data_IF_785192527929
#
_entry.id   IF_785192527929
#
_cell.length_a   1.000
_cell.length_b   1.000
_cell.length_c   1.000
_cell.angle_alpha   90.00
_cell.angle_beta   90.00
_cell.angle_gamma   90.00
#
_symmetry.space_group_name_H-M   'P 1'
#
loop_
_entity.id
_entity.type
_entity.pdbx_description
1 polymer ?
#
# COMPACT_ATOMS: atom_id res chain seq x y z
N UNK A 1 43.58 -23.79 10.88
CA UNK A 1 42.03 -24.49 10.84
C UNK A 1 41.51 -23.64 9.38
N UNK A 2 41.08 -24.71 8.45
CA UNK A 2 40.49 -23.86 7.19
C UNK A 2 38.97 -23.53 7.49
N UNK A 3 37.85 -22.70 7.71
CA UNK A 3 36.72 -22.89 7.37
C UNK A 3 36.20 -22.54 6.38
N UNK A 4 35.57 -23.66 5.21
CA UNK A 4 35.00 -23.59 4.05
C UNK A 4 33.77 -24.14 3.92
N UNK A 5 32.77 -23.44 3.33
CA UNK A 5 31.54 -23.33 3.57
C UNK A 5 30.98 -24.39 1.81
N UNK A 6 29.75 -25.31 2.06
CA UNK A 6 29.71 -25.30 1.30
C UNK A 6 28.04 -26.12 1.45
N UNK A 7 26.55 -26.09 0.87
CA UNK A 7 25.69 -26.48 0.75
C UNK A 7 24.46 -26.56 1.83
N UNK A 8 22.72 -26.46 1.63
CA UNK A 8 21.83 -26.71 1.54
C UNK A 8 20.71 -27.70 0.57
N UNK A 9 20.28 -28.60 1.54
CA UNK A 9 19.51 -29.10 0.96
C UNK A 9 17.70 -28.51 1.39
N UNK A 10 17.38 -27.88 0.24
CA UNK A 10 15.25 -27.39 -0.07
C UNK A 10 15.77 -27.36 -1.24
N UNK A 11 15.73 -27.91 -2.29
CA UNK A 11 15.67 -27.48 -3.49
C UNK A 11 17.12 -27.26 -4.43
N UNK A 12 17.49 -27.94 -5.29
CA UNK A 12 18.91 -27.71 -6.04
C UNK A 12 19.05 -26.53 -6.57
N UNK A 13 18.66 -25.32 -6.26
CA UNK A 13 18.89 -24.10 -6.99
C UNK A 13 20.41 -23.26 -6.50
N UNK A 14 21.42 -24.21 -6.54
CA UNK A 14 22.39 -23.36 -5.89
C UNK A 14 23.64 -25.13 -5.92
N UNK A 15 24.92 -24.77 -6.25
CA UNK A 15 26.03 -25.65 -6.07
C UNK A 15 26.01 -26.37 -4.73
N UNK A 16 26.16 -27.11 -4.39
CA UNK A 16 26.08 -28.25 -3.36
C UNK A 16 27.94 -28.52 -3.35
N UNK A 17 28.42 -28.91 -4.19
CA UNK A 17 29.60 -29.56 -4.20
C UNK A 17 30.53 -28.45 -4.51
N UNK A 18 31.95 -28.52 -3.55
CA UNK A 18 32.77 -27.27 -3.56
C UNK A 18 33.70 -27.96 -5.25
N UNK A 19 34.35 -26.48 -5.84
CA UNK A 19 35.04 -27.10 -6.85
C UNK A 19 35.86 -26.36 -6.54
N UNK A 20 36.94 -26.80 -7.49
CA UNK A 20 39.06 -26.49 -7.62
C UNK A 20 38.60 -24.71 -8.65
N UNK A 21 39.15 -24.15 -7.71
CA UNK A 21 39.03 -22.55 -8.15
C UNK A 21 40.49 -22.52 -8.39
N UNK A 22 41.20 -21.99 -9.82
CA UNK A 22 42.53 -21.36 -9.97
C UNK A 22 42.21 -20.24 -9.61
N UNK A 23 43.73 -19.50 -9.71
CA UNK A 23 43.97 -17.60 -9.06
C UNK A 23 43.35 -16.83 -10.19
N UNK A 24 42.89 -17.10 -11.26
CA UNK A 24 43.51 -16.38 -12.38
C UNK A 24 42.24 -15.98 -13.08
N UNK A 25 40.54 -15.66 -12.43
CA UNK A 25 39.63 -15.93 -12.97
C UNK A 25 38.70 -14.39 -12.33
N UNK A 26 37.73 -13.35 -12.70
CA UNK A 26 37.72 -12.52 -12.11
C UNK A 26 36.54 -12.73 -10.63
N UNK A 27 36.69 -12.12 -9.25
CA UNK A 27 35.94 -12.40 -8.53
C UNK A 27 34.35 -11.85 -8.92
N UNK A 28 33.86 -13.07 -9.53
CA UNK A 28 32.20 -12.63 -9.55
C UNK A 28 31.48 -13.28 -8.81
N UNK A 29 31.04 -12.35 -8.18
CA UNK A 29 30.12 -12.82 -6.63
C UNK A 29 28.86 -13.90 -7.42
N UNK A 30 28.70 -15.01 -6.36
CA UNK A 30 28.30 -16.10 -6.71
C UNK A 30 26.63 -15.70 -6.43
N UNK A 31 25.62 -16.08 -7.67
CA UNK A 31 23.99 -15.69 -7.02
C UNK A 31 23.81 -16.61 -6.92
N UNK A 32 22.79 -16.72 -5.56
CA UNK A 32 22.00 -17.71 -5.34
C UNK A 32 20.21 -17.43 -6.16
N UNK A 33 19.63 -17.61 -6.50
CA UNK A 33 18.43 -17.77 -6.72
C UNK A 33 17.52 -17.65 -5.26
N UNK A 34 16.58 -17.09 -4.75
CA UNK A 34 15.82 -17.08 -3.74
C UNK A 34 14.50 -16.69 -3.89
N UNK A 35 13.32 -17.52 -3.27
CA UNK A 35 12.23 -16.75 -3.78
C UNK A 35 12.02 -16.42 -2.27
N UNK A 36 11.62 -15.41 -2.92
CA UNK A 36 10.67 -14.42 -1.66
C UNK A 36 9.12 -14.46 -1.86
N UNK A 37 8.51 -14.73 -0.84
CA UNK A 37 6.85 -14.49 -0.60
C UNK A 37 6.22 -13.36 0.15
N UNK A 38 5.75 -12.87 0.00
CA UNK A 38 4.95 -11.82 0.53
C UNK A 38 3.86 -12.32 0.95
N UNK A 39 4.02 -11.96 2.81
CA UNK A 39 3.13 -12.27 3.52
C UNK A 39 1.35 -12.40 3.66
N UNK A 40 0.88 -11.68 2.87
CA UNK A 40 -0.21 -11.59 2.53
C UNK A 40 -0.82 -12.05 1.73
N UNK A 41 -0.28 -11.94 0.42
CA UNK A 41 -0.98 -12.22 -0.57
C UNK A 41 -0.11 -13.75 -1.58
N UNK A 42 0.51 -14.00 -0.24
CA UNK A 42 1.59 -15.53 -0.89
C UNK A 42 2.29 -14.83 -2.43
N UNK A 43 2.12 -14.05 -3.00
CA UNK A 43 2.84 -13.53 -4.21
C UNK A 43 4.29 -13.94 -4.13
N UNK A 44 5.05 -14.96 -5.12
CA UNK A 44 6.22 -15.30 -4.99
C UNK A 44 7.33 -14.34 -6.30
N UNK A 45 8.41 -14.22 -5.67
CA UNK A 45 9.54 -13.54 -6.87
C UNK A 45 10.57 -13.73 -6.58
N UNK A 46 11.22 -14.59 -7.71
CA UNK A 46 12.85 -14.95 -7.46
C UNK A 46 14.05 -13.65 -7.14
N UNK A 47 14.65 -13.54 -6.23
CA UNK A 47 15.28 -12.39 -6.29
C UNK A 47 16.46 -13.07 -5.99
N UNK A 48 18.07 -12.85 -6.90
CA UNK A 48 19.47 -13.27 -6.20
C UNK A 48 20.03 -12.95 -5.39
N UNK A 49 20.13 -13.66 -4.36
CA UNK A 49 21.10 -12.86 -2.94
C UNK A 49 22.76 -13.08 -3.93
N UNK A 50 23.63 -12.14 -4.07
CA UNK A 50 24.65 -12.46 -4.24
C UNK A 50 25.66 -12.52 -2.98
N UNK A 51 26.82 -13.60 -3.05
CA UNK A 51 27.39 -14.48 -2.23
C UNK A 51 29.14 -13.67 -2.85
N UNK A 52 29.78 -13.50 -1.26
CA UNK A 52 31.30 -13.80 -1.60
C UNK A 52 31.75 -14.30 -0.17
N UNK A 53 32.56 -15.07 -0.65
CA UNK A 53 34.09 -15.66 0.48
C UNK A 53 34.97 -14.62 0.36
N UNK A 54 35.70 -14.55 1.54
CA UNK A 54 36.54 -13.32 1.68
C UNK A 54 37.90 -14.68 2.84
N UNK A 55 38.76 -14.34 2.36
CA UNK A 55 39.69 -15.47 2.81
C UNK A 55 41.22 -14.31 3.40
N UNK A 56 41.70 -14.76 4.76
CA UNK A 56 42.64 -14.09 4.98
C UNK A 56 44.23 -14.86 5.27
N UNK A 57 45.27 -15.32 4.36
CA UNK A 57 46.15 -16.29 4.44
C UNK A 57 46.85 -15.46 5.64
N UNK A 58 47.11 -14.23 5.87
CA UNK A 58 47.50 -13.56 6.57
C UNK A 58 47.38 -11.99 7.19
N UNK A 59 47.53 -11.41 8.06
CA UNK A 59 46.80 -10.18 8.10
C UNK A 59 46.86 -9.19 7.00
N UNK A 60 47.91 -9.29 6.17
CA UNK A 60 48.16 -7.94 4.76
C UNK A 60 47.48 -8.71 3.52
N UNK A 61 46.96 -9.90 3.26
CA UNK A 61 46.56 -10.32 2.24
C UNK A 61 44.88 -10.90 2.41
N UNK A 62 43.72 -10.07 1.18
CA UNK A 62 42.81 -10.86 1.77
C UNK A 62 42.42 -11.18 0.19
N UNK A 63 42.10 -12.70 -0.12
CA UNK A 63 40.96 -12.78 -1.06
C UNK A 63 39.95 -12.88 -1.31
N UNK A 64 39.26 -12.35 -2.34
CA UNK A 64 37.84 -13.12 -2.58
C UNK A 64 37.83 -13.87 -3.38
N UNK A 65 36.17 -14.89 -3.11
CA UNK A 65 36.16 -15.97 -3.44
C UNK A 65 34.62 -16.41 -3.89
N UNK A 66 34.50 -17.40 -4.64
CA UNK A 66 32.94 -17.48 -4.77
C UNK A 66 33.13 -18.60 -3.02
N UNK A 67 31.59 -18.53 -2.86
CA UNK A 67 31.59 -19.42 -1.64
C UNK A 67 31.65 -20.78 -1.96
N UNK A 68 31.62 -21.43 -2.36
CA UNK A 68 31.92 -22.83 -3.09
C UNK A 68 33.31 -23.00 -3.37
N UNK A 69 34.39 -22.44 -3.52
CA UNK A 69 35.67 -22.15 -3.95
C UNK A 69 36.43 -23.11 -3.17
N UNK A 70 37.04 -24.06 -3.23
CA UNK A 70 38.09 -25.27 -2.41
C UNK A 70 39.41 -24.37 -2.71
N UNK A 71 40.54 -24.02 -1.31
CA UNK A 71 41.31 -23.42 -1.66
C UNK A 71 42.39 -24.46 -1.12
N UNK A 72 43.53 -24.14 -1.31
CA UNK A 72 44.99 -24.92 -1.01
C UNK A 72 45.81 -24.56 0.42
N UNK A 73 45.68 -23.21 0.71
CA UNK A 73 46.54 -22.59 1.16
C UNK A 73 45.40 -22.36 2.83
N UNK A 74 46.12 -22.40 4.10
CA UNK A 74 45.43 -22.88 5.31
C UNK A 74 44.93 -21.12 5.69
N UNK A 75 43.82 -20.75 5.68
CA UNK A 75 43.73 -19.65 6.39
C UNK A 75 43.32 -19.28 7.90
N UNK A 76 43.47 -18.06 8.29
CA UNK A 76 43.06 -18.14 9.98
C UNK A 76 42.05 -17.90 10.06
N UNK A 77 41.26 -17.28 9.34
CA UNK A 77 39.84 -16.61 8.77
C UNK A 77 39.28 -16.67 7.12
N UNK A 78 38.12 -17.09 7.42
CA UNK A 78 36.88 -17.15 5.97
C UNK A 78 35.52 -16.25 6.63
N UNK A 79 35.63 -15.25 5.86
CA UNK A 79 33.97 -14.54 6.00
C UNK A 79 33.31 -14.93 4.54
N UNK A 80 31.83 -14.85 5.52
CA UNK A 80 31.14 -14.71 4.14
C UNK A 80 30.32 -13.14 4.55
N UNK A 81 30.31 -13.11 2.91
CA UNK A 81 28.90 -11.82 2.88
C UNK A 81 27.82 -12.26 1.82
N UNK A 82 26.63 -11.96 2.03
CA UNK A 82 25.72 -12.05 0.89
C UNK A 82 25.02 -10.52 1.13
N UNK A 83 24.26 -9.92 0.09
CA UNK A 83 24.10 -9.04 -0.50
C UNK A 83 22.70 -9.28 -1.42
N UNK A 84 21.98 -7.93 -1.47
CA UNK A 84 20.75 -7.92 -2.91
C UNK A 84 21.20 -6.86 -3.28
N UNK A 85 21.53 -6.77 -4.39
CA UNK A 85 21.81 -5.44 -5.54
C UNK A 85 20.72 -4.54 -5.42
N UNK A 86 20.97 -3.28 -5.98
CA UNK A 86 19.68 -2.58 -6.02
C UNK A 86 18.67 -2.95 -7.25
N UNK A 87 18.79 -3.49 -8.37
CA UNK A 87 18.38 -3.78 -9.64
C UNK A 87 17.26 -5.19 -9.42
N UNK A 88 17.74 -6.22 -8.13
CA UNK A 88 16.79 -7.27 -7.83
C UNK A 88 15.94 -6.57 -6.73
N UNK A 89 16.22 -5.37 -5.97
CA UNK A 89 15.20 -4.74 -5.36
C UNK A 89 14.40 -4.28 -6.18
N UNK A 90 14.86 -3.59 -7.02
CA UNK A 90 13.44 -2.76 -8.14
C UNK A 90 12.81 -3.90 -8.76
N UNK A 91 13.03 -5.05 -8.86
CA UNK A 91 12.03 -6.17 -9.46
C UNK A 91 10.81 -6.37 -8.43
N UNK A 92 10.50 -5.71 -7.49
CA UNK A 92 10.06 -5.89 -6.13
C UNK A 92 8.85 -5.57 -6.85
N UNK A 93 6.94 -5.91 -6.77
CA UNK A 93 5.90 -5.80 -7.81
C UNK A 93 5.23 -4.77 -6.86
N UNK A 94 5.37 -4.70 -5.52
CA UNK A 94 4.29 -4.19 -4.93
C UNK A 94 5.39 -3.63 -3.13
N UNK A 95 4.32 -2.72 -2.42
CA UNK A 95 4.56 -2.97 -1.01
C UNK A 95 3.92 -4.41 -0.59
N UNK A 96 4.96 -4.46 0.62
CA UNK A 96 4.31 -5.52 1.97
C UNK A 96 5.53 -5.82 1.65
N UNK A 97 5.03 -7.02 2.94
CA UNK A 97 6.52 -7.66 3.35
C UNK A 97 6.74 -8.97 3.17
N UNK A 98 7.80 -8.93 2.61
CA UNK A 98 8.74 -9.99 1.46
C UNK A 98 9.39 -11.02 2.26
N UNK A 99 9.38 -12.80 2.63
CA UNK A 99 10.11 -13.44 3.54
C UNK A 99 10.79 -13.96 2.80
N UNK A 100 12.34 -14.32 3.20
CA UNK A 100 12.82 -15.36 2.78
C UNK A 100 13.54 -15.97 3.85
N UNK A 101 14.06 -17.56 3.08
CA UNK A 101 15.07 -18.27 4.20
C UNK A 101 16.20 -18.47 3.55
N UNK A 102 17.39 -18.34 3.52
CA UNK A 102 18.46 -18.16 3.06
C UNK A 102 18.93 -19.71 4.13
N UNK A 103 19.47 -20.63 3.99
CA UNK A 103 19.81 -21.83 4.74
C UNK A 103 21.23 -22.17 3.88
N UNK A 104 22.29 -22.39 4.80
CA UNK A 104 24.02 -22.64 4.17
C UNK A 104 24.25 -23.31 5.19
N UNK A 105 25.47 -24.33 4.72
CA UNK A 105 25.69 -25.75 5.50
C UNK A 105 27.32 -25.12 5.73
N UNK A 106 28.15 -24.84 6.67
CA UNK A 106 29.35 -24.61 6.96
C UNK A 106 29.99 -26.02 7.08
N UNK A 107 30.77 -26.40 6.06
CA UNK A 107 31.52 -27.74 6.40
C UNK A 107 33.02 -27.26 6.62
N UNK A 108 33.71 -28.24 7.39
CA UNK A 108 35.25 -28.38 7.25
C UNK A 108 35.53 -29.41 6.05
N UNK A 109 36.09 -29.23 5.07
CA UNK A 109 36.31 -29.90 3.70
C UNK A 109 35.49 -30.46 2.63
N UNK A 110 35.58 -31.10 2.37
CA UNK A 110 34.30 -32.08 1.38
C UNK A 110 33.35 -32.68 2.11
N UNK A 111 33.34 -33.12 3.22
CA UNK A 111 32.73 -34.46 3.86
C UNK A 111 32.51 -34.24 5.37
N UNK A 112 33.16 -32.87 6.20
CA UNK A 112 32.80 -32.94 7.58
C UNK A 112 31.87 -31.31 7.62
N UNK A 113 30.47 -31.67 7.75
CA UNK A 113 29.34 -31.27 8.14
C UNK A 113 29.66 -30.30 9.60
N UNK A 114 30.18 -29.17 9.68
CA UNK A 114 30.44 -28.07 11.42
C UNK A 114 29.20 -27.72 11.53
N UNK A 115 28.39 -27.05 11.20
CA UNK A 115 26.67 -26.72 11.31
C UNK A 115 25.94 -26.21 10.27
N UNK A 116 24.63 -25.90 11.06
CA UNK A 116 23.66 -25.63 9.59
C UNK A 116 23.49 -24.15 9.90
N UNK A 117 23.68 -22.80 8.63
CA UNK A 117 23.52 -21.64 9.00
C UNK A 117 22.09 -21.29 8.21
N UNK A 118 21.00 -20.44 8.72
CA UNK A 118 20.07 -20.32 8.57
C UNK A 118 19.76 -18.58 8.55
N UNK A 119 19.29 -17.72 7.61
CA UNK A 119 19.05 -16.74 7.67
C UNK A 119 17.78 -16.38 7.32
N UNK A 120 16.84 -16.05 7.86
CA UNK A 120 15.75 -15.18 7.55
C UNK A 120 15.42 -13.98 7.53
N UNK A 121 15.58 -13.37 5.69
CA UNK A 121 16.04 -12.17 5.13
C UNK A 121 13.91 -11.38 5.21
N UNK A 122 13.49 -10.20 5.57
CA UNK A 122 12.47 -9.78 5.43
C UNK A 122 12.83 -8.72 4.96
N UNK A 123 12.21 -8.34 4.14
CA UNK A 123 12.12 -7.05 3.19
C UNK A 123 10.75 -6.41 3.60
N UNK A 124 11.03 -4.98 3.47
CA UNK A 124 9.79 -4.53 4.25
C UNK A 124 9.83 -3.26 3.15
N UNK A 125 8.64 -3.50 2.05
CA UNK A 125 9.17 -2.79 0.95
C UNK A 125 7.37 -1.87 0.63
N UNK A 126 7.65 -0.26 0.55
CA UNK A 126 6.66 0.56 0.66
C UNK A 126 6.58 1.25 -0.31
N UNK A 127 5.59 1.72 -0.60
CA UNK A 127 5.15 2.20 -2.05
C UNK A 127 4.64 3.82 -1.65
N UNK A 128 5.35 4.53 -0.73
CA UNK A 128 4.92 5.97 -0.18
C UNK A 128 4.23 6.63 -1.34
N UNK A 129 4.90 6.53 -2.59
CA UNK A 129 5.03 7.39 -3.68
C UNK A 129 2.97 7.45 -4.34
N UNK A 130 2.55 6.40 -4.23
CA UNK A 130 1.25 5.73 -4.59
C UNK A 130 0.26 6.19 -3.78
N UNK A 131 0.68 6.60 -2.43
CA UNK A 131 -0.77 6.59 -1.85
C UNK A 131 -2.13 7.53 -2.00
N UNK A 132 -3.38 7.55 -1.97
CA UNK A 132 -4.29 7.48 -2.44
C UNK A 132 -5.48 7.17 -1.85
N UNK A 133 -6.55 7.74 -2.37
CA UNK A 133 -8.21 7.63 -2.45
C UNK A 133 -8.35 6.58 -3.35
N UNK A 134 -9.09 5.58 -3.06
CA UNK A 134 -9.44 4.59 -4.10
C UNK A 134 -10.68 4.35 -4.15
N UNK A 135 -11.75 4.99 -5.29
CA UNK A 135 -13.10 4.88 -5.39
C UNK A 135 -13.23 3.65 -6.33
N UNK A 136 -13.56 2.46 -6.24
CA UNK A 136 -13.56 1.43 -7.26
C UNK A 136 -15.16 1.40 -8.23
N UNK A 137 -16.35 2.14 -8.08
CA UNK A 137 -17.17 2.21 -9.03
C UNK A 137 -16.21 3.30 -10.05
N UNK A 138 -15.28 4.48 -9.86
CA UNK A 138 -15.07 4.45 -11.22
C UNK A 138 -13.48 4.29 -11.94
N UNK A 139 -12.77 3.62 -10.93
CA UNK A 139 -11.31 3.17 -11.67
C UNK A 139 -10.86 4.17 -12.10
N UNK A 140 -10.27 4.09 -12.89
CA UNK A 140 -9.16 5.54 -13.24
C UNK A 140 -10.01 6.49 -13.92
N UNK A 141 -11.17 6.74 -13.88
CA UNK A 141 -12.06 8.11 -14.61
C UNK A 141 -12.24 8.55 -13.32
N UNK A 142 -12.28 9.84 -13.79
CA UNK A 142 -12.71 11.31 -12.97
C UNK A 142 -13.79 11.07 -12.45
N UNK A 143 -14.03 10.81 -11.16
CA UNK A 143 -15.22 10.26 -10.21
C UNK A 143 -16.53 11.69 -10.28
N UNK A 144 -18.01 11.25 -11.43
CA UNK A 144 -18.90 11.98 -11.46
C UNK A 144 -20.05 11.40 -10.90
N UNK A 145 -20.38 12.10 -9.24
CA UNK A 145 -21.37 11.30 -8.44
C UNK A 145 -22.98 12.23 -8.10
N UNK A 146 -24.11 11.66 -8.78
CA UNK A 146 -25.39 12.09 -8.91
C UNK A 146 -25.64 11.88 -7.19
N UNK A 147 -26.42 13.03 -6.57
CA UNK A 147 -27.14 13.12 -5.39
C UNK A 147 -27.82 12.36 -5.01
N UNK A 148 -28.55 11.53 -6.13
CA UNK A 148 -29.76 10.23 -6.18
C UNK A 148 -30.98 11.44 -5.72
N UNK A 149 -31.41 12.68 -6.74
CA UNK A 149 -32.22 13.27 -6.34
C UNK A 149 -33.49 12.42 -6.43
N UNK A 150 -34.91 12.44 -5.82
CA UNK A 150 -35.93 11.60 -6.08
C UNK A 150 -36.92 12.62 -5.19
N UNK A 151 -38.14 12.57 -6.29
CA UNK A 151 -39.32 13.01 -5.78
C UNK A 151 -39.87 12.25 -4.82
N UNK A 152 -40.46 13.00 -3.57
CA UNK A 152 -41.29 12.59 -2.08
C UNK A 152 -43.23 12.78 -3.16
N UNK A 153 -43.46 11.63 -3.82
CA UNK A 153 -45.34 11.73 -3.60
C UNK A 153 -46.24 11.77 -2.48
N UNK A 154 -46.46 12.52 -2.02
CA UNK A 154 -47.37 12.45 -0.57
C UNK A 154 -48.10 11.65 -1.13
N UNK A 155 -48.70 9.87 -0.25
CA UNK A 155 -49.87 9.10 -0.90
C UNK A 155 -50.89 9.65 -0.72
N UNK A 156 -51.38 11.32 -0.41
CA UNK A 156 -52.34 11.70 -0.58
C UNK A 156 -52.81 13.50 -1.42
N UNK A 157 -53.10 13.24 -2.54
CA UNK A 157 -53.58 14.72 -3.24
C UNK A 157 -53.34 15.78 -2.66
N UNK A 158 -52.65 17.10 -3.32
CA UNK A 158 -52.13 18.23 -3.41
C UNK A 158 -51.51 19.16 -2.49
N UNK A 159 -50.33 18.75 -2.87
CA UNK A 159 -49.07 19.46 -1.98
C UNK A 159 -48.00 20.20 -2.75
N UNK A 160 -47.13 21.18 -2.85
CA UNK A 160 -45.70 20.81 -3.88
C UNK A 160 -45.02 19.68 -3.57
N UNK A 161 -44.67 19.40 -4.23
CA UNK A 161 -43.64 18.42 -4.27
C UNK A 161 -42.42 18.60 -3.60
N UNK A 162 -42.25 17.69 -2.73
CA UNK A 162 -40.94 17.83 -1.63
C UNK A 162 -39.70 16.63 -2.74
N UNK A 163 -38.61 16.82 -2.24
CA UNK A 163 -37.15 16.28 -3.15
C UNK A 163 -36.37 15.96 -2.11
N UNK A 164 -35.54 14.54 -2.02
CA UNK A 164 -34.41 14.34 -1.31
C UNK A 164 -33.76 12.99 -2.07
N UNK A 165 -32.31 13.13 -1.37
CA UNK A 165 -31.69 11.97 -2.18
C UNK A 165 -30.79 11.43 -0.91
N UNK A 166 -30.30 10.42 -1.66
CA UNK A 166 -28.90 9.71 -0.98
C UNK A 166 -28.38 8.87 -2.03
N UNK A 167 -26.97 8.85 -1.47
CA UNK A 167 -25.78 8.18 -2.65
C UNK A 167 -24.92 7.69 -1.97
N UNK A 168 -24.47 6.20 -2.10
CA UNK A 168 -23.61 5.93 -1.17
C UNK A 168 -22.37 5.57 -2.52
N UNK A 169 -21.24 5.42 -1.75
CA UNK A 169 -19.84 5.72 -2.21
C UNK A 169 -18.60 4.44 -1.56
N UNK A 170 -18.12 3.19 -2.53
CA UNK A 170 -17.73 2.87 -2.27
C UNK A 170 -15.83 3.87 -1.68
N UNK A 171 -15.71 3.61 -1.07
CA UNK A 171 -13.98 4.17 -0.46
C UNK A 171 -13.08 3.47 0.00
N UNK A 172 -11.84 3.65 -0.69
CA UNK A 172 -10.70 3.20 0.12
C UNK A 172 -9.18 3.92 0.30
N UNK A 173 -8.45 3.64 1.49
CA UNK A 173 -7.69 4.41 1.97
C UNK A 173 -6.21 3.89 1.76
N UNK A 174 -5.90 4.02 0.55
CA UNK A 174 -4.16 3.14 0.57
C UNK A 174 -3.35 3.75 0.77
N UNK A 175 -2.33 3.74 1.80
CA UNK A 175 -1.30 4.59 2.68
C UNK A 175 0.10 4.18 2.11
N UNK A 176 0.61 3.49 0.50
CA UNK A 176 1.41 2.84 0.48
C UNK A 176 2.26 1.95 1.41
N UNK A 177 2.08 1.28 1.85
CA UNK A 177 2.13 -0.17 3.43
C UNK A 177 1.33 -0.88 3.69
N UNK A 178 0.41 -1.06 2.46
CA UNK A 178 -0.82 -2.09 3.18
C UNK A 178 -1.53 -2.21 4.66
N UNK A 179 -1.92 -0.78 4.74
CA UNK A 179 -2.42 -0.58 6.15
C UNK A 179 -1.81 -0.10 7.33
N UNK A 180 -0.56 0.13 6.92
CA UNK A 180 0.35 -0.37 8.15
C UNK A 180 0.43 1.28 9.17
N UNK A 181 -0.15 2.18 8.48
CA UNK A 181 -0.37 3.22 9.01
C UNK A 181 -1.76 3.32 10.30
N UNK A 182 -0.80 3.19 11.26
CA UNK A 182 -1.29 3.41 12.80
C UNK A 182 -2.75 4.89 12.90
N UNK A 183 -2.36 6.26 11.90
CA UNK A 183 -3.10 7.26 12.41
C UNK A 183 -3.55 7.53 10.73
N UNK A 184 -4.59 7.85 10.40
CA UNK A 184 -5.35 8.45 9.62
C UNK A 184 -6.14 9.86 9.21
N UNK A 185 -5.76 10.59 8.64
CA UNK A 185 -6.23 11.79 8.76
C UNK A 185 -7.17 11.94 7.49
N UNK A 186 -8.41 12.91 7.46
CA UNK A 186 -8.87 13.39 6.03
C UNK A 186 -9.81 14.69 6.43
N UNK A 187 -9.94 14.97 5.53
CA UNK A 187 -10.27 16.85 5.38
C UNK A 187 -11.33 16.97 4.26
N UNK A 188 -12.46 17.08 4.33
CA UNK A 188 -13.26 17.14 3.10
C UNK A 188 -14.31 18.07 2.97
N UNK A 189 -14.19 18.86 2.16
CA UNK A 189 -14.79 19.61 1.92
C UNK A 189 -15.16 20.57 0.58
N UNK A 190 -16.41 21.45 0.40
CA UNK A 190 -16.97 21.76 -0.65
C UNK A 190 -16.27 22.44 -1.40
N UNK A 191 -16.57 23.03 -2.57
CA UNK A 191 -15.81 24.22 -3.58
C UNK A 191 -16.32 25.71 -2.82
N UNK A 192 -15.99 25.80 -1.36
CA UNK A 192 -16.34 26.99 -0.90
C UNK A 192 -16.95 28.26 -0.85
N UNK A 193 -18.03 27.82 -1.79
CA UNK A 193 -18.75 28.68 -2.12
C UNK A 193 -19.53 29.44 -0.72
N UNK A 194 -21.00 30.45 -1.25
CA UNK A 194 -21.00 31.65 -0.50
C UNK A 194 -22.51 30.59 0.36
N UNK A 195 -22.43 30.51 1.34
CA UNK A 195 -23.22 29.73 2.46
C UNK A 195 -23.86 30.00 3.39
N UNK A 196 -24.28 31.30 3.06
CA UNK A 196 -25.02 32.20 4.59
C UNK A 196 -27.00 31.13 4.49
N UNK A 197 -26.98 30.72 5.99
CA UNK A 197 -28.25 30.07 6.37
C UNK A 197 -27.65 28.61 5.74
N UNK A 198 -26.75 28.08 5.33
CA UNK A 198 -26.50 26.40 5.64
C UNK A 198 -26.16 25.88 6.75
N UNK A 199 -27.14 24.81 7.02
CA UNK A 199 -26.94 23.91 8.29
C UNK A 199 -25.24 23.93 8.92
N UNK A 200 -24.86 23.46 10.04
CA UNK A 200 -23.59 23.59 10.29
C UNK A 200 -23.47 22.16 9.94
N UNK A 201 -22.00 22.43 9.54
CA UNK A 201 -21.46 20.78 9.03
C UNK A 201 -21.99 20.30 7.09
N UNK A 202 -23.03 21.17 7.02
CA UNK A 202 -23.29 20.44 5.57
C UNK A 202 -22.27 20.79 4.43
N UNK A 203 -22.22 20.68 3.50
CA UNK A 203 -21.86 20.88 2.11
C UNK A 203 -22.91 21.57 1.25
N UNK A 204 -22.44 22.09 0.18
CA UNK A 204 -23.65 22.65 -0.85
C UNK A 204 -22.55 22.34 -2.03
N UNK A 205 -23.65 22.19 -3.35
CA UNK A 205 -23.64 22.42 -4.48
C UNK A 205 -24.37 23.37 -4.96
N UNK A 206 -24.27 24.18 -6.17
CA UNK A 206 -24.90 25.30 -6.78
C UNK A 206 -25.60 25.20 -8.42
N UNK A 207 -26.08 25.92 -8.80
CA UNK A 207 -26.94 25.78 -9.80
C UNK A 207 -25.87 26.39 -10.95
N UNK A 208 -25.46 25.74 -12.18
CA UNK A 208 -24.23 25.76 -12.83
C UNK A 208 -25.12 27.37 -13.22
N UNK A 209 -23.83 28.04 -13.22
CA UNK A 209 -23.70 29.41 -14.19
C UNK A 209 -25.11 30.46 -13.36
N UNK A 210 -25.27 30.14 -12.42
CA UNK A 210 -26.29 31.19 -11.72
C UNK A 210 -25.24 31.68 -10.53
N UNK A 211 -26.07 32.98 -9.68
CA UNK A 211 -25.55 33.73 -8.51
C UNK A 211 -25.64 32.72 -7.51
N UNK A 212 -24.50 32.14 -6.58
CA UNK A 212 -24.30 31.29 -5.72
C UNK A 212 -24.85 32.31 -4.35
N UNK A 213 -25.10 33.21 -4.38
CA UNK A 213 -25.28 33.91 -3.31
C UNK A 213 -26.85 33.93 -2.79
N UNK A 214 -27.31 33.94 -3.50
CA UNK A 214 -28.91 33.69 -3.56
C UNK A 214 -29.02 32.23 -3.55
N UNK A 215 -29.74 31.72 -2.05
CA UNK A 215 -29.83 30.55 -1.43
C UNK A 215 -31.12 29.69 -2.46
N UNK A 216 -31.72 30.00 -3.26
CA UNK A 216 -32.62 29.03 -4.30
C UNK A 216 -31.87 28.05 -5.34
N UNK A 217 -30.53 28.73 -5.57
CA UNK A 217 -29.19 28.41 -6.29
C UNK A 217 -28.36 27.70 -5.83
N UNK A 218 -28.72 27.12 -4.43
CA UNK A 218 -27.72 26.39 -3.23
C UNK A 218 -28.63 25.08 -2.89
N UNK A 219 -27.48 24.14 -3.07
CA UNK A 219 -28.22 22.29 -2.43
C UNK A 219 -27.25 22.26 -1.59
N UNK A 220 -27.87 22.02 -0.24
CA UNK A 220 -27.21 21.27 1.05
C UNK A 220 -27.47 20.16 1.12
N UNK A 221 -26.64 19.44 1.48
CA UNK A 221 -26.26 18.01 1.64
C UNK A 221 -24.97 17.63 3.09
N UNK A 222 -25.26 16.47 3.87
CA UNK A 222 -24.83 15.87 4.96
C UNK A 222 -23.52 14.71 3.63
N UNK A 223 -22.59 14.46 4.38
CA UNK A 223 -21.94 13.30 4.43
C UNK A 223 -21.35 12.92 5.45
N UNK A 224 -21.56 11.36 5.54
CA UNK A 224 -21.47 10.65 6.95
C UNK A 224 -19.94 9.81 5.96
N UNK A 225 -19.43 8.98 6.93
CA UNK A 225 -17.94 8.15 6.66
C UNK A 225 -18.19 7.08 7.41
N UNK A 226 -18.20 5.84 7.19
CA UNK A 226 -17.80 4.46 8.03
C UNK A 226 -16.36 4.81 8.87
N UNK A 227 -16.40 5.17 10.03
CA UNK A 227 -15.33 5.15 10.80
C UNK A 227 -14.20 3.69 10.67
N UNK A 228 -12.99 3.72 10.16
CA UNK A 228 -12.61 1.93 9.66
C UNK A 228 -12.64 1.34 11.11
N UNK A 229 -12.16 1.85 12.32
CA UNK A 229 -12.26 1.40 13.77
C UNK A 229 -13.42 1.03 14.88
N UNK A 230 -14.12 1.54 14.07
CA UNK A 230 -15.48 1.03 14.89
C UNK A 230 -16.35 0.67 13.67
N UNK A 231 -16.30 0.28 12.76
CA UNK A 231 -17.27 0.37 12.11
C UNK A 231 -18.56 0.87 12.04
N UNK A 232 -18.94 2.20 12.40
CA UNK A 232 -19.93 2.57 12.36
C UNK A 232 -19.83 4.17 11.55
N UNK A 233 -21.17 4.35 11.17
CA UNK A 233 -21.44 5.83 10.81
C UNK A 233 -20.98 6.98 11.16
N UNK A 234 -19.99 7.85 11.11
CA UNK A 234 -19.76 9.14 11.70
C UNK A 234 -19.90 10.32 10.76
N UNK A 235 -20.76 11.07 11.15
CA UNK A 235 -20.82 12.36 10.19
C UNK A 235 -19.35 13.44 10.37
N UNK A 236 -19.48 14.12 8.87
CA UNK A 236 -18.30 14.47 8.56
C UNK A 236 -18.78 16.31 8.63
N UNK A 237 -18.08 17.10 8.99
CA UNK A 237 -18.29 18.45 9.27
C UNK A 237 -17.34 19.04 7.88
N UNK A 238 -17.67 19.78 6.86
CA UNK A 238 -17.03 20.37 6.02
C UNK A 238 -16.17 21.77 6.49
N UNK A 239 -14.90 21.44 6.05
CA UNK A 239 -13.59 22.05 6.59
C UNK A 239 -12.86 21.88 7.80
N UNK A 240 -13.24 20.89 8.22
CA UNK A 240 -13.12 20.26 9.90
C UNK A 240 -12.33 18.68 9.26
N UNK A 241 -11.23 18.98 10.00
CA UNK A 241 -10.31 17.41 10.09
C UNK A 241 -10.75 16.35 10.83
N UNK A 242 -10.93 15.11 9.83
CA UNK A 242 -11.55 13.77 10.57
C UNK A 242 -10.09 13.06 10.99
N UNK A 243 -10.18 12.63 12.29
CA UNK A 243 -8.72 11.61 12.63
C UNK A 243 -8.91 10.35 13.08
N UNK A 244 -8.37 9.46 12.69
CA UNK A 244 -8.74 8.25 12.99
C UNK A 244 -7.55 7.60 13.81
N UNK A 245 -7.39 6.64 15.01
CA UNK A 245 -5.87 6.33 15.63
C UNK A 245 -6.40 4.84 15.44
N UNK A 246 -5.34 3.78 15.21
CA UNK A 246 -5.87 2.09 15.58
C UNK A 246 -5.90 2.19 14.13
N UNK A 247 -6.15 2.58 13.22
CA UNK A 247 -6.40 2.14 11.52
C UNK A 247 -5.13 1.05 10.79
N UNK A 248 -4.19 0.47 11.55
CA UNK A 248 -3.54 -0.51 11.28
C UNK A 248 -4.16 -1.55 11.36
N UNK A 249 -5.17 -2.00 12.75
CA UNK A 249 -6.22 -3.25 13.38
C UNK A 249 -7.18 -3.24 12.94
N UNK A 250 -7.86 -2.26 11.99
CA UNK A 250 -9.04 -2.32 11.63
C UNK A 250 -8.97 -3.38 10.52
N UNK A 251 -10.43 -3.89 9.93
CA UNK A 251 -10.26 -4.89 8.63
C UNK A 251 -9.51 -4.06 7.43
N UNK A 252 -8.86 -5.22 6.76
CA UNK A 252 -8.38 -4.38 5.30
C UNK A 252 -9.23 -4.80 3.90
N UNK A 253 -9.11 -4.20 3.01
CA UNK A 253 -10.04 -4.57 2.21
C UNK A 253 -8.74 -4.59 1.24
N UNK A 254 -8.83 -5.55 0.24
CA UNK A 254 -7.59 -6.18 -0.81
C UNK A 254 -8.40 -5.66 -2.50
N UNK A 255 -7.75 -4.47 -3.13
CA UNK A 255 -8.21 -3.70 -4.11
C UNK A 255 -7.01 -3.94 -5.15
N UNK A 256 -7.51 -3.92 -6.16
CA UNK A 256 -6.42 -3.23 -7.51
C UNK A 256 -6.29 -2.30 -7.63
N UNK A 257 -5.52 -1.01 -7.75
CA UNK A 257 -5.46 0.29 -7.84
C UNK A 257 -5.13 0.91 -9.27
N UNK A 258 -5.40 1.71 -9.45
CA UNK A 258 -5.32 2.44 -11.02
C UNK A 258 -4.09 2.31 -11.70
N UNK A 259 -4.22 1.78 -12.47
CA UNK A 259 -2.65 1.15 -13.29
C UNK A 259 -1.66 0.55 -12.47
N UNK A 260 -2.32 -0.10 -11.47
CA UNK A 260 -1.26 -1.02 -10.98
C UNK A 260 -1.92 -2.88 -11.33
N UNK A 261 -0.94 -3.80 -11.61
CA UNK A 261 -1.53 -4.89 -11.97
C UNK A 261 -1.66 -5.90 -10.77
N UNK A 262 -1.13 -5.48 -9.84
CA UNK A 262 -1.46 -6.46 -8.80
C UNK A 262 -1.73 -5.46 -7.48
N UNK A 263 -2.58 -6.75 -6.64
CA UNK A 263 -3.58 -6.64 -5.24
C UNK A 263 -2.94 -5.97 -4.37
N UNK A 264 -3.20 -4.96 -4.07
CA UNK A 264 -2.71 -4.22 -2.11
C UNK A 264 -4.28 -4.34 -1.28
N UNK A 265 -3.75 -3.81 -0.33
CA UNK A 265 -4.32 -3.63 0.90
C UNK A 265 -4.74 -2.14 0.98
N UNK A 266 -5.93 -1.97 1.16
CA UNK A 266 -5.99 -0.50 1.93
C UNK A 266 -7.38 -0.64 3.16
N UNK A 267 -7.53 1.01 3.60
CA UNK A 267 -8.80 0.76 4.69
C UNK A 267 -9.66 1.22 4.10
N UNK A 268 -10.87 0.27 4.09
CA UNK A 268 -12.28 0.79 3.76
C UNK A 268 -12.86 1.91 4.88
N UNK A 269 -13.20 3.02 3.93
CA UNK A 269 -13.84 4.07 4.67
C UNK A 269 -15.06 4.58 3.72
N UNK A 270 -16.53 3.93 3.45
CA UNK A 270 -16.93 4.24 2.25
C UNK A 270 -17.69 5.06 2.75
N UNK A 271 -18.23 6.14 2.11
CA UNK A 271 -19.18 7.40 2.33
C UNK A 271 -20.68 7.24 1.74
N UNK A 272 -21.54 7.76 2.57
CA UNK A 272 -22.36 8.43 1.87
C UNK A 272 -22.91 9.66 1.91
N UNK A 273 -23.69 10.46 0.82
CA UNK A 273 -24.44 11.81 0.60
C UNK A 273 -25.53 11.71 0.46
N UNK A 274 -26.32 12.79 1.84
CA UNK A 274 -27.36 12.35 1.87
C UNK A 274 -28.08 13.92 1.75
N UNK A 275 -28.71 14.59 0.70
CA UNK A 275 -29.92 15.79 0.61
C UNK A 275 -30.76 15.93 1.27
N UNK A 276 -31.22 16.35 2.62
CA UNK A 276 -32.19 16.20 3.23
C UNK A 276 -33.45 16.67 2.78
N UNK A 277 -34.53 16.47 2.89
CA UNK A 277 -35.76 16.77 2.30
C UNK A 277 -36.02 18.65 2.04
N UNK A 278 -36.59 18.69 0.87
CA UNK A 278 -36.37 20.19 0.54
C UNK A 278 -37.60 20.46 -0.40
N UNK A 279 -38.71 21.28 -0.61
CA UNK A 279 -39.58 21.76 -1.26
C UNK A 279 -38.71 22.45 -2.81
N UNK A 280 -39.53 21.84 -3.30
CA UNK A 280 -39.25 22.24 -5.15
C UNK A 280 -39.18 23.48 -5.39
N UNK A 281 -40.25 24.70 -4.95
CA UNK A 281 -40.75 25.89 -5.02
C UNK A 281 -39.91 26.68 -4.69
N UNK A 282 -38.78 26.05 -3.59
CA UNK A 282 -37.79 26.59 -2.74
C UNK A 282 -36.36 26.97 -3.66
N UNK A 283 -36.11 26.11 -4.63
CA UNK A 283 -35.15 26.20 -5.40
C UNK A 283 -35.35 26.37 -6.47
N UNK A 284 -34.40 26.81 -7.64
CA UNK A 284 -34.71 27.15 -8.91
C UNK A 284 -34.38 26.35 -9.88
N UNK A 285 -35.00 25.68 -10.80
CA UNK A 285 -34.92 24.90 -11.52
C UNK A 285 -33.47 24.82 -12.51
N UNK A 286 -33.11 23.97 -12.39
CA UNK A 286 -31.58 23.45 -13.36
C UNK A 286 -30.30 22.59 -12.68
N UNK A 287 -29.55 22.44 -13.84
CA UNK A 287 -28.53 21.50 -13.38
C UNK A 287 -27.86 22.31 -12.29
N UNK A 288 -28.01 21.06 -10.76
CA UNK A 288 -26.83 21.56 -9.54
C UNK A 288 -25.36 20.97 -9.62
N UNK A 289 -24.50 21.68 -9.25
CA UNK A 289 -23.13 20.93 -9.50
C UNK A 289 -22.13 21.16 -8.28
N UNK A 290 -21.21 20.81 -8.01
CA UNK A 290 -20.36 21.54 -7.01
C UNK A 290 -19.13 20.33 -6.83
N UNK A 291 -18.19 20.61 -6.49
CA UNK A 291 -16.71 19.77 -6.03
C UNK A 291 -16.89 19.27 -4.71
N UNK A 292 -16.46 17.90 -4.52
CA UNK A 292 -16.40 17.77 -2.67
C UNK A 292 -14.47 17.52 -2.98
N UNK A 293 -13.96 17.95 -2.37
CA UNK A 293 -12.48 17.70 -2.10
C UNK A 293 -12.41 16.86 -0.71
N UNK A 294 -11.24 15.72 -0.57
CA UNK A 294 -11.17 15.16 -0.29
C UNK A 294 -9.39 14.68 0.39
N UNK A 295 -8.89 15.42 1.15
CA UNK A 295 -7.68 15.32 1.49
C UNK A 295 -7.56 14.08 2.38
N UNK A 296 -6.58 12.92 1.87
CA UNK A 296 -6.49 12.40 2.97
C UNK A 296 -4.62 12.14 2.84
N UNK A 297 -4.13 11.95 4.41
CA UNK A 297 -3.17 12.48 5.29
C UNK A 297 -2.94 10.86 5.70
N UNK A 298 -2.17 9.82 5.81
CA UNK A 298 -1.97 8.89 6.56
C UNK A 298 -0.43 9.03 7.19
N UNK A 299 -0.59 8.93 8.58
CA UNK A 299 1.03 8.59 8.85
C UNK A 299 2.67 7.90 7.97
N UNK A 300 3.06 8.64 7.84
CA UNK A 300 4.45 8.00 7.58
C UNK A 300 5.70 7.06 8.52
N UNK A 301 6.02 5.83 8.82
CA UNK A 301 7.05 5.91 9.92
C UNK A 301 8.30 6.36 9.28
#
# INVERSE_FOLDING_TARGET
>A
MGAKYLSVPVERQCPTVPVWHDENHLVVPYQIPLIFTETTTNKQILLHIYTLKTHAPSEAVVERRPYIAYLFQSANEARFTAYIPANEMAKLPTAGVWKAELRMALMQWVNTKLFDWRATITLRVTDYGNQQIYLPQFGNSAPQVDLGLQLTTPGSVARPSTMKGSKALDMCLYDGNDGASNRISLLLQDEGGPASGRGQGMFSVYRTGADKTNQRNRLDYSVSIINPTTNRPQPVTNGSELIWTGTNRGPLRRVVLPGQLNSVLCVPAPIELVTPEFNLASKASGRYSGRLRIIYTPTTQ
#
